data_IF_405648188566
#
_entry.id   IF_405648188566
#
_cell.length_a   1.000
_cell.length_b   1.000
_cell.length_c   1.000
_cell.angle_alpha   90.00
_cell.angle_beta   90.00
_cell.angle_gamma   90.00
#
_symmetry.space_group_name_H-M   'P 1'
#
loop_
_entity.id
_entity.type
_entity.pdbx_description
1 polymer ?
#
# COMPACT_ATOMS: atom_id res chain seq x y z
N UNK A 1 17.28 -30.48 -43.40
CA UNK A 1 18.60 -29.63 -43.29
C UNK A 1 18.07 -27.97 -43.37
N UNK A 2 17.00 -27.88 -43.11
CA UNK A 2 16.46 -26.45 -43.68
C UNK A 2 16.21 -25.29 -41.94
N UNK A 3 15.94 -26.85 -40.91
CA UNK A 3 15.61 -26.21 -39.58
C UNK A 3 16.55 -26.31 -38.44
N UNK A 4 17.89 -26.71 -38.93
CA UNK A 4 18.85 -26.50 -38.15
C UNK A 4 19.79 -25.32 -38.01
N UNK A 5 19.75 -24.37 -39.43
CA UNK A 5 20.28 -23.10 -39.50
C UNK A 5 19.79 -22.39 -39.19
N UNK A 6 18.63 -22.05 -38.45
CA UNK A 6 18.40 -20.92 -37.98
C UNK A 6 17.95 -20.48 -36.61
N UNK A 7 18.00 -22.04 -35.67
CA UNK A 7 18.70 -21.60 -34.53
C UNK A 7 20.09 -21.34 -33.83
N UNK A 8 21.18 -21.33 -35.32
CA UNK A 8 22.35 -20.94 -34.93
C UNK A 8 22.62 -18.93 -35.17
N UNK A 9 21.85 -18.87 -35.90
CA UNK A 9 21.65 -17.25 -35.68
C UNK A 9 21.15 -16.43 -35.23
N UNK A 10 20.29 -17.22 -34.08
CA UNK A 10 19.59 -16.15 -33.05
C UNK A 10 20.64 -16.20 -31.30
N UNK A 11 21.66 -16.50 -31.30
CA UNK A 11 22.96 -17.04 -30.19
C UNK A 11 24.19 -15.69 -30.23
N UNK A 12 23.58 -14.76 -31.28
CA UNK A 12 24.25 -13.39 -31.38
C UNK A 12 24.19 -12.10 -31.00
N UNK A 13 22.81 -11.75 -31.21
CA UNK A 13 22.19 -10.81 -30.51
C UNK A 13 21.98 -10.35 -29.21
N UNK A 14 22.43 -8.82 -28.77
CA UNK A 14 22.12 -8.51 -27.57
C UNK A 14 20.54 -8.63 -27.33
N UNK A 15 20.38 -9.80 -25.62
CA UNK A 15 19.31 -9.07 -24.84
C UNK A 15 18.74 -8.20 -25.31
N UNK A 16 18.58 -7.01 -25.46
CA UNK A 16 18.51 -6.12 -25.85
C UNK A 16 17.35 -5.37 -27.16
N UNK A 17 17.79 -6.92 -28.44
CA UNK A 17 17.22 -6.33 -29.62
C UNK A 17 15.90 -7.48 -29.52
N UNK A 18 15.56 -7.71 -28.58
CA UNK A 18 14.42 -9.25 -27.79
C UNK A 18 13.19 -8.29 -27.67
N UNK A 19 13.24 -7.08 -27.30
CA UNK A 19 12.43 -6.65 -26.30
C UNK A 19 10.87 -5.94 -27.51
N UNK A 20 10.33 -5.95 -27.71
CA UNK A 20 8.68 -5.98 -28.65
C UNK A 20 8.35 -4.58 -28.25
N UNK A 21 8.90 -3.34 -29.58
CA UNK A 21 8.70 -1.57 -29.34
C UNK A 21 7.45 -1.49 -28.61
N UNK A 22 6.46 -2.23 -29.34
CA UNK A 22 5.42 -2.01 -28.73
C UNK A 22 4.70 -2.38 -27.31
N UNK A 23 5.00 -3.46 -26.52
CA UNK A 23 5.36 -3.91 -24.77
C UNK A 23 5.88 -3.04 -24.34
N UNK A 24 6.70 -2.27 -24.83
CA UNK A 24 7.86 -1.22 -23.88
C UNK A 24 6.84 -0.08 -24.19
N UNK A 25 6.51 0.48 -25.37
CA UNK A 25 5.52 2.12 -25.31
C UNK A 25 4.41 1.55 -24.11
N UNK A 26 3.38 0.45 -24.06
CA UNK A 26 2.59 0.29 -23.53
C UNK A 26 2.97 0.10 -22.00
N UNK A 27 4.52 -0.69 -21.64
CA UNK A 27 4.98 -0.69 -20.09
C UNK A 27 5.13 1.18 -19.53
N UNK A 28 5.55 2.08 -20.78
CA UNK A 28 6.13 3.34 -20.49
C UNK A 28 5.43 3.86 -20.23
N UNK A 29 3.78 3.54 -21.14
CA UNK A 29 2.49 4.34 -20.43
C UNK A 29 1.66 4.40 -19.15
N UNK A 30 2.09 2.47 -18.86
CA UNK A 30 1.45 2.19 -17.92
C UNK A 30 2.02 2.82 -16.35
N UNK A 31 3.50 2.69 -16.51
CA UNK A 31 4.04 3.88 -15.39
C UNK A 31 3.73 5.04 -15.24
N UNK A 32 3.24 5.75 -16.20
CA UNK A 32 3.23 7.03 -16.43
C UNK A 32 1.13 7.05 -15.50
N UNK A 33 0.51 6.42 -15.95
CA UNK A 33 -1.06 5.71 -15.26
C UNK A 33 -0.57 5.40 -13.79
N UNK A 34 0.21 4.56 -13.44
CA UNK A 34 0.71 4.11 -12.00
C UNK A 34 1.02 4.93 -11.05
N UNK A 35 1.96 6.17 -11.44
CA UNK A 35 2.09 7.34 -10.93
C UNK A 35 0.84 8.11 -9.98
N UNK A 36 -0.12 8.61 -10.92
CA UNK A 36 -1.27 8.95 -10.58
C UNK A 36 -1.31 8.46 -8.92
N UNK A 37 -1.84 7.13 -9.00
CA UNK A 37 -2.60 6.89 -7.83
C UNK A 37 -3.69 6.65 -7.16
N UNK A 38 -4.84 7.04 -8.53
CA UNK A 38 -6.12 6.67 -8.33
C UNK A 38 -6.80 5.57 -8.51
N UNK A 39 -7.28 5.52 -8.41
CA UNK A 39 -8.56 4.11 -9.12
C UNK A 39 -8.54 4.06 -10.35
N UNK A 40 -8.62 5.34 -11.08
CA UNK A 40 -8.67 4.78 -12.75
C UNK A 40 -7.14 4.78 -13.45
N UNK A 41 -6.26 5.42 -12.83
CA UNK A 41 -4.59 5.54 -13.43
C UNK A 41 -4.07 3.86 -12.44
N UNK A 42 -4.67 3.50 -11.33
CA UNK A 42 -4.20 2.03 -11.23
C UNK A 42 -4.72 0.83 -12.12
N UNK A 43 -6.21 1.04 -12.76
CA UNK A 43 -6.60 -0.21 -13.09
C UNK A 43 -6.31 0.00 -14.37
N UNK A 44 -6.09 1.37 -15.10
CA UNK A 44 -5.57 1.36 -16.98
C UNK A 44 -4.26 1.06 -16.64
N UNK A 45 -3.33 1.47 -15.36
CA UNK A 45 -1.64 0.89 -15.31
C UNK A 45 -1.89 -0.64 -15.26
N UNK A 46 -2.36 -1.27 -14.64
CA UNK A 46 -2.61 -2.73 -14.57
C UNK A 46 -3.11 -3.38 -16.12
N UNK A 47 -4.03 -2.65 -16.41
CA UNK A 47 -4.76 -3.52 -18.34
C UNK A 47 -3.45 -2.97 -19.13
N UNK A 48 -2.52 -1.81 -19.34
CA UNK A 48 -1.50 -1.47 -20.00
C UNK A 48 -0.05 -2.38 -19.91
N UNK A 49 -0.07 -2.95 -18.49
CA UNK A 49 0.81 -4.07 -18.43
C UNK A 49 0.79 -5.06 -19.06
N UNK A 50 -0.78 -5.73 -18.72
CA UNK A 50 -1.17 -7.01 -19.34
C UNK A 50 -1.12 -7.55 -20.94
N UNK A 51 -1.54 -5.84 -21.30
CA UNK A 51 -1.08 -5.95 -22.56
C UNK A 51 -0.07 -6.37 -23.04
N UNK A 52 0.81 -4.86 -22.34
CA UNK A 52 2.82 -5.35 -22.97
C UNK A 52 2.91 -6.91 -22.66
N UNK A 53 2.82 -7.52 -21.50
CA UNK A 53 2.77 -9.31 -21.25
C UNK A 53 2.20 -10.10 -22.24
N UNK A 54 1.61 -9.57 -23.03
CA UNK A 54 0.62 -9.91 -23.73
C UNK A 54 1.28 -9.83 -25.30
N UNK A 55 1.76 -9.09 -25.57
CA UNK A 55 2.86 -8.52 -26.48
C UNK A 55 3.95 -9.43 -26.46
N UNK A 56 4.65 -9.32 -25.41
CA UNK A 56 6.03 -9.81 -24.61
C UNK A 56 5.66 -10.37 -23.50
N UNK A 57 5.53 -12.07 -23.51
CA UNK A 57 5.63 -12.73 -22.37
C UNK A 57 7.13 -12.62 -21.81
N UNK A 58 8.30 -12.47 -22.25
CA UNK A 58 9.61 -12.40 -21.98
C UNK A 58 9.46 -11.40 -20.79
N UNK A 59 8.54 -10.39 -20.96
CA UNK A 59 8.66 -8.81 -20.47
C UNK A 59 9.08 -8.81 -19.02
N UNK A 60 9.94 -9.31 -18.40
CA UNK A 60 9.77 -9.31 -16.92
C UNK A 60 9.47 -8.28 -15.75
N UNK A 61 9.67 -6.74 -16.30
CA UNK A 61 9.06 -5.93 -15.85
C UNK A 61 7.78 -5.29 -15.81
N UNK A 62 7.40 -5.88 -16.89
CA UNK A 62 5.36 -5.65 -17.28
C UNK A 62 5.02 -6.81 -16.42
N UNK A 63 5.26 -8.04 -16.09
CA UNK A 63 4.66 -8.83 -15.02
C UNK A 63 4.97 -8.24 -13.71
N UNK A 64 5.96 -7.85 -13.19
CA UNK A 64 6.57 -6.68 -12.07
C UNK A 64 5.16 -5.63 -11.57
N UNK A 65 5.14 -5.34 -12.86
CA UNK A 65 4.38 -3.99 -13.15
C UNK A 65 2.66 -4.50 -12.76
N UNK A 66 2.69 -5.43 -13.33
CA UNK A 66 1.26 -6.27 -13.16
C UNK A 66 0.88 -6.30 -11.61
N UNK A 67 1.94 -6.76 -10.63
CA UNK A 67 1.73 -7.17 -9.36
C UNK A 67 1.85 -5.95 -8.77
N UNK A 68 2.24 -5.34 -8.77
CA UNK A 68 2.88 -3.70 -8.29
C UNK A 68 1.34 -3.08 -8.20
N UNK A 69 0.02 -2.93 -9.32
CA UNK A 69 -0.65 -2.62 -9.83
C UNK A 69 -1.71 -3.31 -9.37
N UNK A 70 -1.69 -4.28 -8.92
CA UNK A 70 -2.93 -5.36 -8.21
C UNK A 70 -2.42 -5.24 -6.66
N UNK A 71 -1.66 -4.89 -6.27
CA UNK A 71 -1.10 -4.98 -4.72
C UNK A 71 -1.70 -3.24 -4.62
N UNK A 72 -1.20 -2.31 -5.39
CA UNK A 72 -2.01 -1.18 -4.95
C UNK A 72 -3.47 -0.78 -5.07
N UNK A 73 -4.03 -1.65 -5.85
CA UNK A 73 -5.75 -1.27 -5.91
C UNK A 73 -6.23 -2.35 -4.65
N UNK A 74 -5.64 -3.19 -4.63
CA UNK A 74 -6.02 -3.81 -3.16
C UNK A 74 -6.10 -3.20 -1.75
N UNK A 75 -4.76 -2.62 -1.51
CA UNK A 75 -4.15 -1.38 -0.74
C UNK A 75 -5.23 -0.37 -0.23
N UNK A 76 -5.17 0.25 -1.70
CA UNK A 76 -6.03 1.38 -1.14
C UNK A 76 -7.77 1.17 -1.50
N UNK A 77 -8.25 -0.35 -1.24
CA UNK A 77 -9.97 -0.29 -1.19
C UNK A 77 -9.85 0.16 -2.95
N UNK A 78 -10.04 -0.16 -3.80
CA UNK A 78 -10.28 0.18 -4.91
C UNK A 78 -10.55 -1.46 -5.70
N UNK A 79 -10.35 -2.81 -5.70
CA UNK A 79 -10.59 -3.65 -5.85
C UNK A 79 -10.54 -4.67 -4.47
N UNK A 80 -11.05 -5.72 -4.51
CA UNK A 80 -11.34 -6.60 -3.36
C UNK A 80 -9.98 -7.26 -3.25
N UNK A 81 -9.17 -7.48 -2.49
CA UNK A 81 -7.85 -8.41 -2.29
C UNK A 81 -7.88 -9.83 -3.11
N UNK A 82 -9.15 -10.23 -2.84
CA UNK A 82 -9.31 -11.70 -3.28
C UNK A 82 -9.67 -12.27 -4.71
N UNK A 83 -9.91 -10.72 -5.64
CA UNK A 83 -10.16 -10.60 -7.08
C UNK A 83 -8.19 -10.23 -8.00
N UNK A 84 -7.25 -9.84 -6.84
CA UNK A 84 -6.62 -9.14 -7.36
C UNK A 84 -4.86 -9.83 -7.45
N UNK A 85 -5.06 -10.15 -5.64
CA UNK A 85 -3.52 -10.31 -5.50
C UNK A 85 -3.25 -12.33 -5.49
N UNK A 86 -4.48 -13.06 -5.77
CA UNK A 86 -3.53 -14.06 -6.70
C UNK A 86 -2.91 -14.00 -7.89
N UNK A 87 -3.00 -13.37 -8.72
CA UNK A 87 -2.91 -12.97 -9.87
C UNK A 87 -1.67 -12.18 -9.67
N UNK A 88 -1.66 -10.70 -9.10
CA UNK A 88 -0.31 -10.58 -8.83
C UNK A 88 0.77 -11.20 -8.33
N UNK A 89 0.64 -12.08 -7.35
CA UNK A 89 1.57 -12.94 -7.04
C UNK A 89 1.95 -14.23 -8.07
N UNK A 90 1.45 -14.65 -9.26
CA UNK A 90 1.75 -15.23 -10.25
C UNK A 90 2.78 -14.52 -11.06
N UNK A 91 2.30 -13.07 -11.70
CA UNK A 91 2.59 -12.46 -11.73
C UNK A 91 4.22 -11.91 -11.31
N UNK A 92 4.93 -11.74 -10.24
CA UNK A 92 5.56 -11.37 -9.74
C UNK A 92 6.83 -12.50 -9.67
N UNK A 93 6.11 -13.34 -9.46
CA UNK A 93 6.63 -15.10 -9.55
C UNK A 93 7.67 -15.04 -10.93
N UNK A 94 6.52 -15.19 -11.56
CA UNK A 94 6.65 -15.29 -13.23
C UNK A 94 7.89 -14.13 -13.34
N UNK A 95 7.76 -12.84 -13.13
CA UNK A 95 9.63 -11.81 -13.36
C UNK A 95 10.16 -12.52 -12.85
N UNK A 96 10.09 -12.97 -11.54
CA UNK A 96 11.45 -13.49 -10.85
C UNK A 96 11.76 -14.64 -11.63
N UNK A 97 10.71 -15.42 -12.67
CA UNK A 97 11.40 -16.65 -13.25
C UNK A 97 12.09 -16.16 -14.57
N UNK A 98 12.07 -15.07 -14.93
CA UNK A 98 12.03 -14.66 -16.51
C UNK A 98 13.43 -14.00 -16.43
N UNK A 99 13.60 -13.25 -14.70
CA UNK A 99 14.90 -12.47 -14.40
C UNK A 99 14.96 -12.70 -13.13
N UNK A 100 15.74 -13.35 -12.56
CA UNK A 100 15.74 -13.73 -11.48
C UNK A 100 16.52 -12.28 -10.72
N UNK A 101 17.43 -11.73 -11.36
CA UNK A 101 18.21 -10.31 -10.71
C UNK A 101 17.60 -9.13 -11.03
N UNK A 102 16.11 -9.18 -11.01
CA UNK A 102 15.18 -8.22 -11.19
C UNK A 102 14.72 -7.26 -9.66
N UNK A 103 15.74 -6.56 -9.06
CA UNK A 103 14.98 -6.23 -7.15
C UNK A 103 13.83 -6.06 -7.64
N UNK A 104 13.09 -5.20 -8.44
CA UNK A 104 11.47 -4.87 -8.85
C UNK A 104 10.23 -6.16 -8.49
N UNK A 105 10.98 -6.93 -8.92
CA UNK A 105 10.35 -8.63 -8.88
C UNK A 105 10.20 -8.96 -7.82
N UNK A 106 11.01 -9.08 -7.03
CA UNK A 106 11.52 -9.30 -5.72
C UNK A 106 10.66 -8.29 -4.61
N UNK A 107 11.19 -6.90 -4.57
CA UNK A 107 10.16 -6.73 -4.08
C UNK A 107 8.63 -6.52 -4.21
N UNK A 108 7.79 -6.76 -5.32
CA UNK A 108 6.79 -6.95 -5.67
C UNK A 108 6.01 -8.17 -5.04
N UNK A 109 7.21 -9.52 -5.12
CA UNK A 109 6.85 -10.43 -4.48
C UNK A 109 6.73 -10.00 -2.84
N UNK A 110 7.36 -9.39 -2.40
CA UNK A 110 7.26 -8.81 -0.97
C UNK A 110 6.08 -8.51 -0.63
N UNK A 111 5.91 -7.25 -1.44
CA UNK A 111 4.51 -7.30 -1.11
C UNK A 111 3.04 -7.94 -1.29
N UNK A 112 3.07 -8.91 -1.67
CA UNK A 112 1.93 -9.79 -1.95
C UNK A 112 2.15 -10.77 -0.63
N UNK A 113 3.36 -10.96 -0.13
CA UNK A 113 3.25 -11.97 0.98
C UNK A 113 2.98 -11.28 1.88
N UNK A 114 3.29 -9.55 1.62
CA UNK A 114 3.20 -8.50 3.28
C UNK A 114 1.35 -8.36 2.96
N UNK A 115 0.94 -7.96 2.49
CA UNK A 115 -0.52 -7.89 2.05
C UNK A 115 -1.35 -8.46 2.01
N UNK A 116 -1.20 -9.62 1.31
CA UNK A 116 -2.21 -10.24 1.19
C UNK A 116 -1.88 -11.94 2.47
N UNK A 117 -0.87 -12.42 2.19
CA UNK A 117 -0.22 -13.70 2.30
C UNK A 117 -0.29 -13.65 3.82
N UNK A 118 0.58 -12.42 4.58
CA UNK A 118 0.70 -12.29 5.67
C UNK A 118 1.78 -13.21 5.98
N UNK A 119 2.67 -13.40 5.11
CA UNK A 119 3.77 -14.08 5.57
C UNK A 119 4.85 -13.48 5.65
N UNK A 120 5.32 -12.66 7.10
CA UNK A 120 5.86 -11.47 6.86
C UNK A 120 7.84 -12.13 6.92
N UNK A 121 8.00 -13.10 7.52
CA UNK A 121 8.95 -13.60 7.00
C UNK A 121 9.85 -13.52 6.07
N UNK A 122 8.88 -14.26 4.83
CA UNK A 122 9.35 -14.53 3.39
C UNK A 122 8.82 -13.51 2.70
N UNK A 123 8.16 -12.32 3.17
CA UNK A 123 7.92 -10.48 2.89
C UNK A 123 9.48 -10.31 3.05
N UNK A 124 9.97 -10.31 4.03
CA UNK A 124 11.38 -9.90 4.45
C UNK A 124 11.87 -10.33 3.95
N UNK A 125 12.79 -11.41 3.58
CA UNK A 125 13.52 -11.83 2.93
C UNK A 125 13.47 -11.81 0.98
N UNK A 126 12.07 -11.51 0.65
CA UNK A 126 11.66 -10.67 -0.62
C UNK A 126 12.49 -9.33 -0.83
N UNK A 127 12.00 -8.17 0.75
CA UNK A 127 12.58 -7.30 0.45
C UNK A 127 13.91 -7.31 0.77
N UNK A 128 14.76 -7.73 1.35
CA UNK A 128 16.16 -8.21 1.73
C UNK A 128 16.87 -8.30 0.34
N UNK A 129 16.06 -9.70 -0.74
CA UNK A 129 16.96 -9.72 -1.79
C UNK A 129 16.63 -8.73 -2.57
N UNK A 130 15.60 -7.79 -3.19
CA UNK A 130 15.40 -6.90 -3.59
C UNK A 130 16.51 -5.88 -3.34
N UNK A 131 16.70 -5.53 -2.19
CA UNK A 131 17.59 -4.20 -1.83
C UNK A 131 18.87 -5.23 -1.93
N UNK A 132 19.49 -6.52 -2.07
CA UNK A 132 20.71 -6.94 -2.13
C UNK A 132 21.26 -7.15 -3.58
N UNK A 133 20.26 -6.78 -4.53
CA UNK A 133 20.07 -7.27 -6.16
C UNK A 133 20.11 -5.69 -6.51
N UNK A 134 19.56 -4.55 -5.95
CA UNK A 134 19.48 -3.13 -6.12
C UNK A 134 19.44 -2.82 -4.98
N UNK A 135 20.53 -1.89 -4.00
CA UNK A 135 20.43 -0.86 -3.18
C UNK A 135 20.37 0.49 -3.17
N UNK A 136 19.84 0.60 -4.85
CA UNK A 136 19.54 2.35 -4.91
C UNK A 136 18.10 2.27 -5.69
N UNK A 137 17.17 0.90 -5.25
CA UNK A 137 15.92 1.42 -5.56
C UNK A 137 14.90 1.91 -4.60
N UNK A 138 14.73 3.05 -4.39
CA UNK A 138 13.69 3.50 -3.38
C UNK A 138 12.40 2.96 -2.64
N UNK A 139 11.30 1.94 -3.53
CA UNK A 139 9.94 1.29 -3.55
C UNK A 139 10.84 0.43 -2.99
N UNK A 140 11.52 -0.53 -2.45
CA UNK A 140 12.19 -1.68 -2.28
C UNK A 140 12.46 -1.32 -0.39
N UNK A 141 12.93 -0.17 -0.46
CA UNK A 141 13.24 0.21 1.47
C UNK A 141 11.90 0.66 1.86
N UNK A 142 11.23 1.86 0.88
CA UNK A 142 10.29 2.23 1.61
C UNK A 142 8.86 1.27 1.62
N UNK A 143 8.92 -0.17 0.82
CA UNK A 143 7.81 -1.19 1.47
C UNK A 143 8.13 -2.02 2.53
N UNK A 144 9.58 -2.22 2.52
CA UNK A 144 10.23 -2.84 3.98
C UNK A 144 9.83 -2.05 4.94
N UNK A 145 10.20 -0.62 5.24
CA UNK A 145 10.09 0.04 6.18
C UNK A 145 8.40 -0.28 6.70
N UNK A 146 7.47 0.01 5.28
CA UNK A 146 5.93 0.03 6.24
C UNK A 146 6.29 -1.53 6.69
N UNK A 147 6.50 -2.88 5.85
CA UNK A 147 6.39 -3.79 6.65
C UNK A 147 6.66 -3.95 8.07
N UNK A 148 8.06 -3.39 8.36
CA UNK A 148 8.79 -2.96 9.81
C UNK A 148 7.92 -2.50 10.96
N UNK A 149 7.18 -1.47 10.64
CA UNK A 149 6.41 -0.82 11.26
C UNK A 149 5.10 -1.28 11.26
N UNK A 150 4.54 -2.31 10.73
CA UNK A 150 3.34 -3.45 10.99
C UNK A 150 3.48 -3.68 11.71
N UNK A 151 5.18 -4.78 11.73
CA UNK A 151 5.46 -5.42 12.90
C UNK A 151 5.94 -5.09 13.91
N UNK A 152 6.24 -3.98 14.34
CA UNK A 152 6.40 -2.95 15.41
C UNK A 152 7.86 -2.89 15.81
N UNK A 153 8.97 -3.05 14.69
CA UNK A 153 10.22 -2.83 14.50
C UNK A 153 10.46 -0.89 13.74
N UNK A 154 10.28 -0.36 14.49
CA UNK A 154 10.41 1.33 14.35
C UNK A 154 11.20 1.74 14.29
N UNK A 155 12.92 1.37 14.65
CA UNK A 155 13.87 1.79 14.76
C UNK A 155 14.10 1.48 13.18
N UNK A 156 13.93 0.05 12.89
CA UNK A 156 14.58 -0.55 11.18
C UNK A 156 13.70 0.09 10.43
N UNK A 157 12.21 0.60 10.71
CA UNK A 157 11.74 0.98 10.01
C UNK A 157 11.92 2.70 9.46
N UNK A 158 12.66 3.20 10.45
CA UNK A 158 12.85 4.31 10.46
C UNK A 158 14.52 4.61 9.09
N UNK A 159 15.18 3.32 9.69
CA UNK A 159 16.18 3.15 8.79
C UNK A 159 16.24 3.21 7.25
N UNK A 160 15.29 2.13 6.96
CA UNK A 160 14.93 1.77 5.83
C UNK A 160 14.11 2.89 5.09
N UNK A 161 12.97 4.22 5.74
CA UNK A 161 12.43 5.54 5.26
C UNK A 161 13.62 5.92 4.89
N UNK A 162 14.44 6.77 5.84
CA UNK A 162 15.26 7.37 5.59
C UNK A 162 16.60 7.10 4.36
N UNK A 163 16.87 5.86 4.17
CA UNK A 163 17.29 5.04 2.94
C UNK A 163 16.67 5.78 1.25
N UNK A 164 15.39 5.48 2.03
CA UNK A 164 13.86 5.25 0.30
C UNK A 164 14.17 7.51 0.32
N UNK A 165 14.36 7.90 1.18
CA UNK A 165 14.18 9.68 0.84
C UNK A 165 15.86 10.16 1.06
N UNK A 166 16.81 9.36 1.16
CA UNK A 166 18.04 9.79 0.27
C UNK A 166 18.26 9.38 -0.97
N UNK A 167 17.76 8.39 -1.19
CA UNK A 167 17.56 7.49 -2.83
C UNK A 167 16.71 8.79 -4.21
N UNK A 168 15.80 8.72 -3.05
CA UNK A 168 14.81 9.78 -3.92
C UNK A 168 14.06 11.44 -2.96
N UNK A 169 15.22 12.19 -2.80
CA UNK A 169 15.31 13.43 -2.39
C UNK A 169 14.20 14.30 -3.05
N UNK A 170 13.47 14.62 -2.40
CA UNK A 170 11.91 15.42 -2.44
C UNK A 170 10.64 14.24 -2.98
N UNK A 171 10.65 12.81 -2.30
CA UNK A 171 9.67 12.40 -2.71
C UNK A 171 8.67 12.47 -1.23
N UNK A 172 7.05 13.36 -1.95
CA UNK A 172 6.19 13.62 -0.73
C UNK A 172 5.90 12.48 0.09
N UNK A 173 5.64 11.10 -0.59
CA UNK A 173 5.83 10.15 -0.18
C UNK A 173 6.56 10.04 0.98
N UNK A 174 7.56 9.57 0.50
CA UNK A 174 8.57 8.76 1.40
C UNK A 174 8.67 9.70 2.72
N UNK A 175 8.81 11.00 2.64
CA UNK A 175 8.65 12.36 3.63
C UNK A 175 7.42 12.25 4.44
N UNK A 176 6.08 11.63 3.96
CA UNK A 176 4.94 11.51 4.65
C UNK A 176 5.19 10.34 5.74
N UNK A 177 5.78 9.16 4.84
CA UNK A 177 5.60 7.72 5.57
C UNK A 177 6.91 7.75 6.92
N UNK A 178 7.99 8.99 6.77
CA UNK A 178 8.63 8.92 7.79
C UNK A 178 7.48 9.49 9.13
N UNK A 179 7.33 10.78 8.48
CA UNK A 179 5.50 10.94 9.88
C UNK A 179 4.73 10.03 10.38
N UNK A 180 4.65 8.83 9.50
CA UNK A 180 3.44 7.72 9.97
C UNK A 180 4.10 7.30 10.57
N UNK A 181 5.54 6.92 10.87
CA UNK A 181 6.16 6.05 11.48
C UNK A 181 6.50 6.43 12.64
N UNK A 182 6.87 7.69 12.90
CA UNK A 182 7.17 8.75 14.05
C UNK A 182 5.99 8.29 14.97
N UNK A 183 4.64 8.37 14.28
CA UNK A 183 3.73 8.67 15.17
C UNK A 183 3.26 7.45 15.34
N UNK A 184 3.33 6.02 14.86
CA UNK A 184 3.27 4.81 14.86
C UNK A 184 4.12 4.68 16.12
N UNK A 185 4.99 4.98 16.43
CA UNK A 185 6.09 4.23 17.26
C UNK A 185 5.83 5.31 18.58
N UNK A 186 5.40 6.46 18.87
CA UNK A 186 4.82 6.82 19.91
C UNK A 186 6.17 8.86 19.94
N UNK A 187 6.49 8.64 19.10
CA UNK A 187 7.33 9.69 19.36
C UNK A 187 6.43 10.75 18.32
N UNK A 188 5.47 11.09 19.18
CA UNK A 188 4.53 12.43 18.52
C UNK A 188 5.15 13.52 18.15
N UNK A 189 6.07 14.21 19.31
CA UNK A 189 6.23 15.75 18.77
C UNK A 189 7.49 15.56 17.66
N UNK A 190 8.36 14.79 17.61
CA UNK A 190 9.42 14.49 16.06
C UNK A 190 8.24 14.43 14.83
N UNK A 191 7.03 13.70 14.68
CA UNK A 191 5.79 13.41 13.91
C UNK A 191 5.35 14.67 13.67
N UNK A 192 4.87 15.29 14.72
CA UNK A 192 4.36 17.04 14.76
C UNK A 192 5.29 17.62 13.93
N UNK A 193 5.98 18.35 14.49
CA UNK A 193 8.07 18.65 13.91
C UNK A 193 7.57 18.46 12.48
N UNK A 194 7.77 17.32 12.19
CA UNK A 194 8.35 16.49 10.87
C UNK A 194 7.03 16.53 9.64
N UNK A 195 5.85 16.59 10.22
CA UNK A 195 4.67 16.95 9.40
C UNK A 195 4.68 18.07 9.07
N UNK A 196 4.30 19.29 9.48
CA UNK A 196 4.70 20.59 9.83
C UNK A 196 5.89 21.08 8.33
N UNK A 197 6.84 20.15 8.53
CA UNK A 197 8.18 20.91 7.86
C UNK A 197 7.57 20.25 6.46
N UNK A 198 7.04 19.51 6.34
CA UNK A 198 6.89 18.40 4.88
C UNK A 198 5.98 19.65 4.07
N UNK A 199 4.69 20.03 5.42
CA UNK A 199 3.81 20.79 4.68
C UNK A 199 4.01 22.50 4.43
N UNK A 200 5.20 22.76 4.94
CA UNK A 200 6.13 24.44 4.82
C UNK A 200 6.63 23.99 3.26
N UNK A 201 7.54 23.04 3.08
CA UNK A 201 7.99 22.41 1.91
C UNK A 201 6.66 22.40 0.59
N UNK A 202 5.94 21.61 0.59
CA UNK A 202 4.66 21.32 0.39
C UNK A 202 3.41 21.84 0.80
N UNK A 203 2.95 22.71 0.67
CA UNK A 203 1.42 23.51 1.29
C UNK A 203 0.27 22.49 0.80
N UNK A 204 0.10 22.17 -0.57
CA UNK A 204 -0.64 21.22 -1.26
C UNK A 204 -0.43 19.75 -0.95
N UNK A 205 -0.14 19.58 0.18
CA UNK A 205 -0.33 17.84 0.16
C UNK A 205 -0.99 17.01 1.04
N UNK A 206 -2.10 16.50 0.28
CA UNK A 206 -3.04 16.11 1.05
C UNK A 206 -2.81 14.76 1.63
N UNK A 207 -1.54 14.16 1.16
CA UNK A 207 -1.21 13.04 2.17
C UNK A 207 -0.60 13.42 3.91
N UNK A 208 0.25 14.58 3.49
CA UNK A 208 0.59 15.27 5.21
C UNK A 208 -0.56 15.74 5.58
N UNK A 209 -1.36 16.72 5.39
CA UNK A 209 -2.09 17.36 6.01
C UNK A 209 -2.88 16.08 6.57
N UNK A 210 -3.44 14.83 6.10
CA UNK A 210 -4.61 13.90 6.42
C UNK A 210 -3.28 13.18 7.92
N UNK A 211 -2.42 12.80 7.63
CA UNK A 211 -1.36 12.33 8.82
C UNK A 211 -1.55 12.97 9.84
N UNK A 212 -1.23 14.57 9.44
CA UNK A 212 -1.79 15.87 10.63
C UNK A 212 -2.88 15.86 11.15
N UNK A 213 -3.79 14.92 10.63
CA UNK A 213 -5.24 15.22 11.09
C UNK A 213 -5.62 13.80 11.96
N UNK A 214 -4.80 12.69 11.72
CA UNK A 214 -4.39 12.05 12.37
C UNK A 214 -3.85 12.06 13.67
N UNK A 215 -3.07 12.26 13.60
CA UNK A 215 -1.89 12.70 15.12
C UNK A 215 -2.77 14.15 15.55
N UNK A 216 -3.44 14.81 15.28
CA UNK A 216 -4.25 15.51 15.76
C UNK A 216 -4.94 14.82 16.65
N UNK A 217 -6.50 13.83 15.91
CA UNK A 217 -6.83 12.70 16.68
C UNK A 217 -6.25 12.15 18.14
N UNK A 218 -5.16 11.59 17.93
CA UNK A 218 -4.34 10.77 18.83
C UNK A 218 -4.21 11.72 19.73
N UNK A 219 -3.90 13.25 19.78
CA UNK A 219 -3.83 14.02 20.83
C UNK A 219 -4.67 14.43 21.43
N UNK A 220 -6.17 13.99 21.12
CA UNK A 220 -7.40 14.64 21.37
C UNK A 220 -7.47 15.81 21.08
N UNK A 221 -7.33 16.45 20.10
CA UNK A 221 -7.43 17.98 19.55
C UNK A 221 -8.41 17.76 18.07
N UNK A 222 -9.92 17.43 18.24
CA UNK A 222 -10.47 16.78 16.88
C UNK A 222 -11.23 18.40 16.38
N UNK A 223 -10.59 19.60 16.70
CA UNK A 223 -11.52 20.58 15.94
C UNK A 223 -10.14 21.12 15.06
N UNK A 224 -8.77 20.93 15.67
CA UNK A 224 -7.53 20.67 14.52
C UNK A 224 -7.54 20.00 13.69
N UNK A 225 -7.87 18.71 14.20
CA UNK A 225 -8.49 17.57 12.97
C UNK A 225 -9.36 18.02 11.79
N UNK A 226 -10.59 18.65 12.33
CA UNK A 226 -11.06 18.86 11.30
C UNK A 226 -10.60 20.25 10.03
N UNK A 227 -9.45 20.38 10.33
CA UNK A 227 -9.32 21.29 9.45
C UNK A 227 -8.43 21.18 8.49
N UNK A 228 -7.49 19.63 8.47
CA UNK A 228 -6.76 19.08 7.88
C UNK A 228 -7.34 17.84 7.25
N UNK A 229 -8.35 17.61 7.50
CA UNK A 229 -8.84 16.07 7.08
C UNK A 229 -10.17 16.60 6.11
N UNK A 230 -10.34 14.99 4.63
CA UNK A 230 -11.78 15.62 3.59
C UNK A 230 -12.73 15.20 4.99
N UNK A 231 -13.96 15.78 4.20
CA UNK A 231 -14.87 15.08 5.20
C UNK A 231 -15.36 14.04 4.12
N UNK A 232 -15.29 13.28 3.24
CA UNK A 232 -15.40 11.90 2.73
C UNK A 232 -14.69 11.20 3.32
N UNK A 233 -13.23 11.47 4.38
CA UNK A 233 -12.46 10.00 3.86
C UNK A 233 -13.27 9.20 5.39
N UNK A 234 -13.18 8.05 5.96
CA UNK A 234 -14.01 7.00 6.62
C UNK A 234 -12.86 8.14 7.94
N UNK A 235 -12.01 7.96 8.07
CA UNK A 235 -11.49 8.88 9.17
C UNK A 235 -12.19 10.10 9.58
N UNK A 236 -12.64 10.77 8.92
CA UNK A 236 -13.47 12.06 9.29
C UNK A 236 -14.40 11.49 10.46
N UNK A 237 -15.16 10.60 10.47
CA UNK A 237 -15.74 9.73 11.10
C UNK A 237 -16.07 9.87 12.77
N UNK A 238 -13.98 10.06 13.20
CA UNK A 238 -13.67 9.68 14.30
C UNK A 238 -13.65 11.20 15.12
N UNK A 239 -13.32 12.09 14.00
CA UNK A 239 -13.35 13.66 13.96
C UNK A 239 -15.08 14.06 15.09
N UNK A 240 -15.89 13.16 13.89
CA UNK A 240 -17.22 13.68 14.18
C UNK A 240 -18.20 13.20 15.55
N UNK A 241 -17.52 11.90 15.91
CA UNK A 241 -17.98 11.28 16.84
C UNK A 241 -16.93 12.03 17.94
N UNK A 242 -15.95 12.69 18.38
CA UNK A 242 -15.01 12.98 19.24
C UNK A 242 -16.17 14.54 19.40
N UNK A 243 -16.79 15.10 18.44
CA UNK A 243 -17.62 16.47 18.31
C UNK A 243 -18.60 16.33 19.05
N UNK A 244 -18.93 15.08 19.18
CA UNK A 244 -20.97 14.63 19.07
C UNK A 244 -21.40 14.40 18.27
N UNK A 245 -20.97 14.92 17.12
CA UNK A 245 -22.03 15.01 15.53
C UNK A 245 -22.22 13.64 15.28
N UNK A 246 -22.63 12.64 16.01
CA UNK A 246 -22.94 11.09 15.60
C UNK A 246 -23.97 11.16 13.84
N UNK A 247 -24.42 12.18 14.31
CA UNK A 247 -25.77 11.66 12.82
C UNK A 247 -24.92 11.82 11.90
N UNK A 248 -24.32 12.95 11.63
CA UNK A 248 -23.22 13.19 10.31
C UNK A 248 -22.26 11.60 10.09
N UNK A 249 -21.79 11.33 11.52
CA UNK A 249 -20.88 10.11 10.96
C UNK A 249 -22.16 8.84 10.05
N UNK A 250 -23.52 8.98 10.93
CA UNK A 250 -24.28 7.93 10.50
C UNK A 250 -24.29 8.11 9.25
N UNK A 251 -24.63 9.24 8.14
CA UNK A 251 -24.73 9.59 6.94
C UNK A 251 -23.41 9.13 5.95
N UNK A 252 -22.26 9.68 6.57
CA UNK A 252 -21.20 8.76 6.03
C UNK A 252 -21.33 7.12 6.16
N UNK A 253 -21.38 6.34 6.82
CA UNK A 253 -21.60 4.97 6.84
C UNK A 253 -22.84 4.86 6.22
N UNK A 254 -23.76 4.82 6.08
CA UNK A 254 -24.83 5.23 4.86
C UNK A 254 -24.02 5.27 3.21
N UNK A 255 -23.79 6.34 3.11
CA UNK A 255 -23.01 6.47 1.99
C UNK A 255 -21.71 5.51 1.40
N UNK A 256 -21.25 5.49 2.50
CA UNK A 256 -20.23 4.04 2.16
C UNK A 256 -21.09 2.73 2.01
N UNK A 257 -22.01 2.41 2.79
CA UNK A 257 -22.59 1.58 1.81
C UNK A 257 -23.35 1.54 0.82
N UNK A 258 -23.66 2.65 0.06
CA UNK A 258 -24.16 2.66 -0.62
C UNK A 258 -22.99 2.42 -2.06
N UNK A 259 -21.83 2.98 -1.65
CA UNK A 259 -21.19 2.38 -2.41
C UNK A 259 -20.14 1.17 -2.15
N UNK A 260 -20.47 0.15 -1.61
CA UNK A 260 -20.29 -0.96 -1.34
C UNK A 260 -21.13 -1.99 -2.40
N UNK A 261 -22.24 -1.34 -2.19
CA UNK A 261 -23.40 -1.97 -2.74
C UNK A 261 -23.56 -2.04 -4.40
N UNK A 262 -22.03 -0.91 -5.02
CA UNK A 262 -21.73 -1.29 -6.35
C UNK A 262 -20.00 -1.42 -6.64
N UNK A 263 -19.32 -1.76 -5.72
CA UNK A 263 -18.25 -1.89 -5.62
C UNK A 263 -17.43 -2.40 -4.16
N UNK A 264 -16.18 -2.50 -4.52
CA UNK A 264 -15.29 -2.91 -3.19
C UNK A 264 -15.20 -1.67 -2.36
N UNK A 265 -15.87 -1.97 -1.07
CA UNK A 265 -14.79 -0.92 0.28
C UNK A 265 -14.82 -2.00 1.15
N UNK A 266 -13.46 -1.02 1.60
CA UNK A 266 -12.49 -2.20 2.63
C UNK A 266 -13.28 -1.64 4.27
N UNK A 267 -13.45 -3.29 4.26
CA UNK A 267 -14.31 -3.42 5.65
C UNK A 267 -13.45 -2.79 6.78
N UNK A 268 -12.52 -2.32 6.94
CA UNK A 268 -11.29 -0.95 7.78
C UNK A 268 -12.01 -0.14 7.81
N UNK A 269 -12.18 0.32 6.58
CA UNK A 269 -13.27 1.89 6.55
C UNK A 269 -14.40 1.75 7.62
N UNK A 270 -15.12 0.78 7.71
CA UNK A 270 -16.45 1.14 8.46
C UNK A 270 -16.12 0.49 9.59
N UNK A 271 -14.90 -0.12 10.06
CA UNK A 271 -14.65 -0.34 11.58
C UNK A 271 -14.04 1.31 11.68
N UNK A 272 -13.02 1.66 11.17
CA UNK A 272 -12.94 3.24 11.48
C UNK A 272 -14.30 3.90 11.68
N UNK A 273 -15.18 4.07 10.50
CA UNK A 273 -16.79 4.86 11.36
C UNK A 273 -17.24 4.30 12.61
N UNK A 274 -17.44 3.01 12.43
CA UNK A 274 -17.97 2.47 13.91
C UNK A 274 -17.33 2.76 15.35
N UNK A 275 -16.36 2.90 14.77
CA UNK A 275 -15.07 3.49 16.48
C UNK A 275 -15.43 4.77 16.70
N UNK A 276 -15.62 5.56 15.45
CA UNK A 276 -16.14 7.38 15.68
C UNK A 276 -17.67 7.57 16.44
N UNK A 277 -18.08 6.33 15.86
CA UNK A 277 -19.46 6.08 16.70
C UNK A 277 -19.77 5.35 17.99
N UNK A 278 -18.26 4.80 18.82
CA UNK A 278 -18.41 4.16 19.91
C UNK A 278 -18.71 3.04 19.79
N UNK A 279 -19.20 2.67 18.67
CA UNK A 279 -20.05 1.16 18.39
C UNK A 279 -19.04 -0.10 18.40
N UNK A 280 -18.63 -0.12 19.09
CA UNK A 280 -17.02 -1.05 19.57
C UNK A 280 -17.61 -2.07 18.87
N UNK A 281 -18.69 -3.17 19.24
CA UNK A 281 -19.04 -4.49 18.43
C UNK A 281 -19.08 -4.78 16.85
N UNK A 282 -19.65 -3.54 16.68
CA UNK A 282 -20.18 -3.07 14.66
C UNK A 282 -18.80 -3.24 14.16
N UNK A 283 -17.67 -2.26 14.69
CA UNK A 283 -16.76 -1.85 14.83
C UNK A 283 -15.86 -3.65 14.28
N UNK A 284 -15.29 -4.38 15.83
CA UNK A 284 -14.77 -5.92 15.54
C UNK A 284 -15.73 -6.47 14.25
N UNK A 285 -17.04 -6.54 14.12
CA UNK A 285 -17.76 -7.09 13.30
C UNK A 285 -16.99 -7.03 11.92
N UNK A 286 -16.54 -5.59 11.60
CA UNK A 286 -16.00 -5.09 10.59
C UNK A 286 -14.81 -5.98 10.39
N UNK A 287 -13.97 -5.75 11.52
CA UNK A 287 -12.67 -6.17 11.59
C UNK A 287 -12.43 -7.95 10.83
N UNK A 288 -13.70 -8.77 12.01
CA UNK A 288 -13.81 -10.39 11.24
C UNK A 288 -13.76 -9.92 9.94
N UNK A 289 -15.18 -9.58 9.41
CA UNK A 289 -15.01 -9.37 7.69
C UNK A 289 -13.92 -9.22 7.29
N UNK A 290 -12.91 -8.07 7.23
CA UNK A 290 -11.67 -7.92 6.72
C UNK A 290 -10.88 -8.98 6.79
N UNK A 291 -10.68 -9.71 8.00
CA UNK A 291 -9.49 -10.72 8.16
C UNK A 291 -10.46 -12.01 7.40
N UNK A 292 -11.66 -12.19 6.92
CA UNK A 292 -11.98 -13.61 6.38
C UNK A 292 -11.92 -12.44 5.02
N UNK A 293 -12.12 -11.68 4.30
CA UNK A 293 -12.02 -11.21 2.89
C UNK A 293 -10.52 -10.87 2.56
N UNK A 294 -9.25 -10.46 3.31
CA UNK A 294 -8.01 -10.43 3.45
C UNK A 294 -7.88 -9.35 3.17
N UNK A 295 -8.30 -8.55 3.49
CA UNK A 295 -8.27 -7.06 3.44
C UNK A 295 -6.63 -6.45 3.52
N UNK A 296 -6.38 -6.00 2.76
CA UNK A 296 -4.85 -5.76 2.36
C UNK A 296 -4.43 -4.56 3.50
N UNK A 297 -5.57 -3.72 4.00
CA UNK A 297 -5.07 -2.42 5.25
C UNK A 297 -5.54 -3.18 6.39
N UNK A 298 -5.62 -4.20 7.19
CA UNK A 298 -5.21 -5.25 7.87
C UNK A 298 -3.84 -5.30 8.23
N UNK A 299 -3.12 -4.69 7.67
CA UNK A 299 -1.39 -4.70 8.15
C UNK A 299 -1.32 -3.95 8.59
N UNK A 300 -1.86 -2.48 8.68
CA UNK A 300 -1.63 -1.68 9.38
C UNK A 300 -3.13 -1.49 10.81
N UNK A 301 -3.49 -2.59 11.22
CA UNK A 301 -4.38 -2.86 12.53
C UNK A 301 -3.89 -2.24 13.59
N UNK A 302 -2.30 -2.60 13.77
CA UNK A 302 -1.29 -2.51 15.24
C UNK A 302 -1.25 -1.23 15.38
N UNK A 303 -1.06 -0.12 13.86
CA UNK A 303 -0.21 1.21 14.04
C UNK A 303 -1.35 2.08 13.48
N UNK A 304 -2.87 1.61 13.02
CA UNK A 304 -3.76 2.73 12.39
C UNK A 304 -4.56 3.23 14.25
N UNK A 305 -4.38 4.90 13.84
CA UNK A 305 -4.51 5.96 15.30
C UNK A 305 -6.21 5.09 15.11
N UNK A 306 -7.32 5.17 14.18
CA UNK A 306 -8.38 5.43 13.79
C UNK A 306 -8.67 3.94 15.10
N UNK A 307 -8.13 2.83 14.74
CA UNK A 307 -8.25 1.78 15.88
C UNK A 307 -7.54 1.75 17.39
N UNK A 308 -7.48 2.32 17.48
CA UNK A 308 -6.60 2.59 18.93
C UNK A 308 -7.35 2.26 19.92
N UNK A 309 -9.02 2.61 19.88
CA UNK A 309 -10.14 2.23 20.87
C UNK A 309 -10.02 1.04 20.98
N UNK A 310 -9.80 -0.12 20.02
CA UNK A 310 -10.34 -0.97 20.15
C UNK A 310 -8.94 -1.73 20.58
N UNK A 311 -7.56 -1.49 20.95
CA UNK A 311 -6.55 -2.38 21.10
C UNK A 311 -6.67 -3.72 22.18
N UNK A 312 -7.40 -3.23 22.86
CA UNK A 312 -7.45 -3.72 24.46
C UNK A 312 -8.71 -4.78 23.85
N UNK A 313 -9.24 -4.93 23.15
CA UNK A 313 -10.48 -5.77 22.82
C UNK A 313 -9.54 -7.29 22.27
N UNK A 314 -10.59 -8.52 23.05
CA UNK A 314 -9.79 -9.70 23.12
C UNK A 314 -10.02 -10.45 21.51
N UNK A 315 -10.81 -9.94 20.98
CA UNK A 315 -11.16 -10.13 19.35
C UNK A 315 -10.53 -9.42 18.52
N UNK A 316 -10.02 -8.03 18.83
CA UNK A 316 -9.19 -7.18 18.04
C UNK A 316 -7.60 -8.11 18.44
N UNK A 317 -7.22 -8.43 19.56
CA UNK A 317 -5.55 -9.10 19.55
C UNK A 317 -5.68 -10.61 18.88
N UNK A 318 -6.63 -11.16 18.85
CA UNK A 318 -7.16 -12.03 18.42
C UNK A 318 -6.59 -12.30 16.81
N UNK A 319 -7.41 -11.17 16.30
CA UNK A 319 -7.50 -11.18 14.79
C UNK A 319 -5.72 -11.10 14.67
N UNK A 320 -5.14 -9.91 15.56
CA UNK A 320 -3.71 -9.75 15.17
C UNK A 320 -2.52 -10.70 15.43
N UNK A 321 -3.03 -12.00 16.20
CA UNK A 321 -2.59 -13.41 16.51
C UNK A 321 -2.66 -14.21 15.50
N UNK A 322 -3.57 -14.52 14.63
CA UNK A 322 -4.09 -15.42 13.51
C UNK A 322 -3.24 -14.59 12.19
N UNK A 323 -2.97 -12.85 12.22
CA UNK A 323 -2.43 -12.48 11.76
C UNK A 323 -0.62 -12.85 11.64
N UNK A 324 -0.34 -12.75 12.37
CA UNK A 324 1.38 -12.83 13.02
C UNK A 324 2.02 -11.82 13.51
N UNK A 325 0.78 -10.92 14.14
CA UNK A 325 1.31 -9.42 14.34
C UNK A 325 1.44 -9.09 16.11
#
# INVERSE_FOLDING_TARGET
MRKLLLVLLLAGLPVEAWENPEARALYEKALSSFQTRTREGLSESRLLFQEAVALDPGFAEAHAGVADASCLLALYGYEAPSRVMPGAGEAAVEAIRLEPSLAKAHASLGLVRYLYEWSFAEAEASFEKAIALDPAYPPAHHWFAMMLMATGRFEESLEQIDRAIALEPGSALYDVKRGTILMASGRLDEAEAHLHAVLERRPGSPLARRELALLDLVRGRPEKASLHLDSSEPAYALVLGRLGRTNEARSMLAALRDVESSGYVSPVDFAVIYVGLGETNAALDELDRAFERRDAALVYLRTQPGLAPLRSEPRFQDILKRMGI
#
